data_IF_071495869963
#
_entry.id   IF_071495869963
#
_cell.length_a   1.000
_cell.length_b   1.000
_cell.length_c   1.000
_cell.angle_alpha   90.00
_cell.angle_beta   90.00
_cell.angle_gamma   90.00
#
_symmetry.space_group_name_H-M   'P 1'
#
loop_
_entity.id
_entity.type
_entity.pdbx_description
1 polymer ?
#
# COMPACT_ATOMS: atom_id res chain seq x y z
N UNK A 1 10.72 -5.63 9.86
CA UNK A 1 9.25 -6.38 9.69
C UNK A 1 8.23 -4.85 10.16
N UNK A 2 7.35 -4.52 8.83
CA UNK A 2 6.21 -3.46 9.18
C UNK A 2 4.91 -4.05 9.55
N UNK A 3 4.13 -3.23 10.31
CA UNK A 3 3.07 -3.72 10.24
C UNK A 3 2.29 -3.62 9.02
N UNK A 4 1.22 -4.78 8.14
CA UNK A 4 -0.12 -5.10 7.48
C UNK A 4 -1.43 -4.58 8.18
N UNK A 5 -2.12 -3.79 7.62
CA UNK A 5 -3.47 -2.90 8.04
C UNK A 5 -3.93 -2.93 7.29
N UNK A 6 -4.95 -4.11 7.22
CA UNK A 6 -6.35 -4.33 6.42
C UNK A 6 -7.35 -3.03 6.76
N UNK A 7 -7.41 -2.48 6.16
CA UNK A 7 -8.53 -1.27 6.02
C UNK A 7 -9.91 -1.09 5.53
N UNK A 8 -10.55 -1.83 5.87
CA UNK A 8 -12.08 -1.72 5.38
C UNK A 8 -13.16 -1.47 6.79
N UNK A 9 -13.09 -0.52 7.27
CA UNK A 9 -13.59 0.20 8.69
C UNK A 9 -14.72 0.66 8.07
N UNK A 10 -15.15 0.85 6.65
CA UNK A 10 -16.64 1.82 6.79
C UNK A 10 -16.45 3.18 7.15
N UNK A 11 -15.13 3.70 6.91
CA UNK A 11 -14.99 5.50 7.27
C UNK A 11 -14.68 6.13 6.27
N UNK A 12 -15.56 7.68 5.83
CA UNK A 12 -15.14 7.93 5.28
C UNK A 12 -13.50 8.30 4.80
N UNK A 13 -13.46 9.19 3.86
CA UNK A 13 -12.05 9.41 3.23
C UNK A 13 -11.24 10.30 4.29
N UNK A 14 -11.90 11.70 5.02
CA UNK A 14 -10.97 11.98 5.95
C UNK A 14 -10.84 11.43 7.38
N UNK A 15 -11.59 10.57 7.61
CA UNK A 15 -11.22 9.80 9.00
C UNK A 15 -10.26 8.53 8.73
N UNK A 16 -9.74 8.06 7.32
CA UNK A 16 -8.95 7.16 6.84
C UNK A 16 -7.21 8.32 6.91
N UNK A 17 -7.47 9.17 6.37
CA UNK A 17 -6.15 9.90 6.10
C UNK A 17 -5.97 10.91 7.50
N UNK A 18 -6.88 11.41 8.31
CA UNK A 18 -6.51 11.19 9.42
C UNK A 18 -5.76 9.92 10.38
N UNK A 19 -6.31 9.38 10.60
CA UNK A 19 -6.14 7.92 11.05
C UNK A 19 -4.60 7.48 10.33
N UNK A 20 -4.65 7.67 9.39
CA UNK A 20 -3.22 7.30 8.51
C UNK A 20 -2.07 8.03 9.57
N UNK A 21 -2.39 9.63 9.46
CA UNK A 21 -1.15 10.41 9.93
C UNK A 21 -0.79 10.11 10.72
N UNK A 22 -2.22 10.50 12.05
CA UNK A 22 -1.61 9.84 13.54
C UNK A 22 -0.97 8.73 13.56
N UNK A 23 -1.16 7.92 13.02
CA UNK A 23 -0.87 6.60 12.98
C UNK A 23 0.92 6.05 12.76
N UNK A 24 1.13 7.19 11.91
CA UNK A 24 2.56 6.25 10.80
C UNK A 24 3.26 7.76 10.97
N UNK A 25 2.69 8.58 11.21
CA UNK A 25 3.78 10.02 11.27
C UNK A 25 4.24 10.65 9.60
N UNK A 26 4.62 11.32 9.53
CA UNK A 26 4.94 12.13 8.23
C UNK A 26 6.30 11.38 7.46
N UNK A 27 7.17 11.20 7.88
CA UNK A 27 8.39 10.21 7.81
C UNK A 27 8.90 9.01 8.73
N UNK A 28 8.98 7.94 8.01
CA UNK A 28 9.81 6.68 8.74
C UNK A 28 10.75 6.74 9.80
N UNK A 29 10.75 6.80 11.18
CA UNK A 29 11.81 7.11 12.07
C UNK A 29 13.20 6.06 11.76
N UNK A 30 13.23 5.22 10.83
CA UNK A 30 14.70 4.59 10.61
C UNK A 30 15.33 5.12 9.82
N UNK A 31 14.25 5.57 8.66
CA UNK A 31 15.78 5.78 7.16
C UNK A 31 14.94 7.48 6.90
N UNK A 32 14.42 8.16 7.65
CA UNK A 32 13.48 9.46 7.24
C UNK A 32 12.64 9.10 5.86
N UNK A 33 12.75 7.77 5.54
CA UNK A 33 11.89 7.71 3.99
C UNK A 33 10.62 7.94 4.43
N UNK A 34 9.70 7.21 3.13
CA UNK A 34 7.91 7.00 3.27
C UNK A 34 7.75 6.13 4.75
N UNK A 35 6.85 6.49 4.96
CA UNK A 35 6.20 6.04 6.09
C UNK A 35 4.83 4.62 5.82
N UNK A 36 4.83 4.85 4.40
CA UNK A 36 3.64 3.81 4.54
C UNK A 36 3.74 3.27 3.12
N UNK A 37 3.46 2.14 2.52
CA UNK A 37 2.80 1.73 1.36
C UNK A 37 1.54 1.76 1.28
N UNK A 38 1.00 2.22 0.28
CA UNK A 38 -0.67 1.94 -0.01
C UNK A 38 -0.89 0.67 -1.30
N UNK A 39 -1.12 -0.57 -0.68
CA UNK A 39 -1.90 -1.23 -2.01
C UNK A 39 -3.01 -1.34 -1.77
N UNK A 40 -3.57 -1.06 -3.29
CA UNK A 40 -5.16 -1.24 -3.34
C UNK A 40 -5.27 -2.31 -4.77
N UNK A 41 -5.97 -2.89 -4.93
CA UNK A 41 -6.38 -3.28 -6.25
C UNK A 41 -6.21 -2.25 -7.09
N UNK A 42 -5.64 -2.97 -8.59
CA UNK A 42 -4.77 -2.47 -9.46
C UNK A 42 -6.14 -2.58 -10.03
N UNK A 43 -7.59 -1.86 -10.23
CA UNK A 43 -8.80 -1.59 -11.01
C UNK A 43 -9.45 -0.41 -11.08
N UNK A 44 -9.87 0.47 -11.51
CA UNK A 44 -9.86 1.55 -12.23
C UNK A 44 -10.03 2.32 -10.41
N UNK A 45 -11.22 1.83 -9.84
CA UNK A 45 -11.56 2.18 -8.12
C UNK A 45 -10.60 1.81 -7.41
N UNK A 46 -9.68 1.01 -7.10
CA UNK A 46 -8.63 1.04 -6.56
C UNK A 46 -7.33 1.99 -6.81
N UNK A 47 -6.79 2.05 -8.43
CA UNK A 47 -6.41 3.55 -8.73
C UNK A 47 -6.44 4.46 -8.38
N UNK A 48 -7.91 4.77 -8.51
CA UNK A 48 -8.79 6.46 -7.61
C UNK A 48 -8.42 6.68 -6.03
N UNK A 49 -8.56 5.63 -5.19
CA UNK A 49 -8.31 5.78 -4.21
C UNK A 49 -6.91 5.61 -3.67
N UNK A 50 -6.16 4.96 -4.27
CA UNK A 50 -4.57 5.29 -4.28
C UNK A 50 -4.53 6.72 -4.68
N UNK A 51 -4.64 6.97 -5.25
CA UNK A 51 -4.25 8.44 -5.68
C UNK A 51 -4.99 9.58 -4.97
N UNK A 52 -6.16 9.14 -4.45
CA UNK A 52 -6.57 10.38 -3.41
C UNK A 52 -6.19 10.10 -1.89
N UNK A 53 -5.59 9.10 -1.66
CA UNK A 53 -5.13 8.59 -0.13
C UNK A 53 -3.45 9.29 -0.55
N UNK A 54 -2.81 9.38 -2.06
CA UNK A 54 -1.08 9.57 -1.70
C UNK A 54 -1.90 11.76 -1.92
N UNK A 55 -2.20 11.72 -2.43
CA UNK A 55 -2.85 13.48 -3.03
C UNK A 55 -3.02 14.16 -1.33
N UNK A 56 -3.81 13.74 -0.52
CA UNK A 56 -4.06 13.74 0.75
C UNK A 56 -3.19 13.98 1.70
N UNK A 57 -2.34 12.61 2.06
CA UNK A 57 -1.31 12.84 2.53
C UNK A 57 -0.04 13.58 2.74
N UNK A 58 0.33 13.23 1.06
CA UNK A 58 1.64 14.15 0.63
C UNK A 58 1.24 15.66 0.75
N UNK A 59 -0.25 15.78 1.08
CA UNK A 59 -0.52 17.33 1.49
C UNK A 59 -0.65 17.77 2.89
N UNK A 60 -0.10 16.80 3.65
CA UNK A 60 -0.19 17.22 5.15
C UNK A 60 1.69 16.48 4.98
N UNK A 61 2.87 16.81 4.27
CA UNK A 61 3.52 16.65 4.49
C UNK A 61 4.12 15.19 4.48
N UNK A 62 3.39 14.12 4.53
CA UNK A 62 3.45 12.77 4.58
C UNK A 62 3.95 12.34 3.51
N UNK A 63 4.97 11.32 3.29
CA UNK A 63 5.68 10.68 2.14
C UNK A 63 5.26 9.22 1.95
N UNK A 64 4.47 8.71 1.18
CA UNK A 64 4.53 7.44 0.33
C UNK A 64 5.17 6.50 -0.39
N UNK A 65 5.18 5.72 -0.50
CA UNK A 65 6.00 4.36 -1.10
C UNK A 65 4.56 3.69 -2.07
N UNK A 66 4.68 4.32 -3.26
CA UNK A 66 3.66 3.37 -4.69
C UNK A 66 4.42 2.16 -5.13
N UNK A 67 5.74 2.23 -5.37
CA UNK A 67 7.01 1.28 -5.57
C UNK A 67 6.70 -0.10 -6.04
N UNK A 68 6.03 -0.71 -5.03
CA UNK A 68 5.47 -1.79 -4.48
C UNK A 68 4.40 -2.65 -5.41
N UNK A 69 3.20 -1.20 -5.43
CA UNK A 69 1.98 -0.94 -6.01
C UNK A 69 2.08 -1.10 -7.13
N UNK A 70 3.02 -0.44 -8.28
CA UNK A 70 3.30 -0.29 -9.56
C UNK A 70 4.05 -1.60 -10.08
N UNK A 71 4.46 -1.85 -9.06
CA UNK A 71 5.57 -3.13 -9.49
C UNK A 71 4.72 -4.65 -9.60
N UNK A 72 4.20 -5.00 -8.56
CA UNK A 72 2.93 -5.58 -8.41
C UNK A 72 1.74 -5.65 -9.67
N UNK A 73 1.39 -3.89 -9.57
CA UNK A 73 0.51 -3.86 -10.69
C UNK A 73 0.82 -4.48 -12.25
N UNK A 74 1.69 -4.13 -12.50
CA UNK A 74 2.61 -4.47 -13.72
C UNK A 74 2.30 -5.88 -14.35
N UNK A 75 3.11 -6.69 -13.07
CA UNK A 75 3.67 -8.49 -12.86
C UNK A 75 2.07 -8.67 -13.12
N UNK A 76 1.33 -8.43 -12.22
CA UNK A 76 0.46 -9.14 -11.94
C UNK A 76 -1.22 -8.82 -12.97
N UNK A 77 -1.02 -7.93 -13.49
CA UNK A 77 -2.38 -7.46 -14.42
C UNK A 77 -2.95 -8.59 -15.79
N UNK A 78 -2.06 -9.77 -15.86
CA UNK A 78 -2.58 -10.63 -16.31
C UNK A 78 -3.40 -11.45 -15.95
N UNK A 79 -2.70 -11.72 -14.67
CA UNK A 79 -3.19 -12.75 -13.74
C UNK A 79 -4.58 -12.42 -12.49
N UNK A 80 -4.54 -11.29 -12.50
CA UNK A 80 -5.65 -10.76 -11.74
C UNK A 80 -5.96 -9.44 -12.18
N UNK A 81 -7.18 -8.15 -10.86
CA UNK A 81 -6.94 -6.87 -10.47
C UNK A 81 -6.96 -6.75 -9.42
N UNK A 82 -6.88 -7.80 -8.34
CA UNK A 82 -7.34 -7.34 -6.54
C UNK A 82 -6.06 -7.87 -5.86
N UNK A 83 -5.60 -7.20 -5.32
CA UNK A 83 -4.67 -7.72 -4.34
C UNK A 83 -4.40 -8.78 -4.21
N UNK A 84 -5.38 -9.64 -3.60
CA UNK A 84 -5.76 -11.48 -3.15
C UNK A 84 -5.47 -12.10 -4.31
N UNK A 85 -5.08 -11.49 -5.68
CA UNK A 85 -4.78 -13.19 -6.70
C UNK A 85 -3.58 -12.64 -6.26
N UNK A 86 -2.45 -12.44 -5.47
CA UNK A 86 -1.32 -12.79 -5.20
C UNK A 86 -1.37 -13.89 -4.53
N UNK A 87 -2.33 -14.46 -4.00
CA UNK A 87 -2.13 -15.81 -3.11
C UNK A 87 -1.93 -16.63 -4.16
N UNK A 88 -2.32 -16.96 -5.61
CA UNK A 88 -1.87 -17.60 -6.16
C UNK A 88 -0.76 -18.07 -6.41
N UNK A 89 0.19 -16.86 -6.40
CA UNK A 89 1.31 -17.18 -6.49
C UNK A 89 2.44 -17.24 -4.80
N UNK A 90 1.61 -17.89 -4.21
CA UNK A 90 2.38 -17.83 -2.81
C UNK A 90 3.85 -18.72 -2.83
N UNK A 91 3.15 -20.06 -3.36
CA UNK A 91 4.33 -21.30 -3.50
C UNK A 91 5.58 -20.99 -3.83
N UNK A 92 5.57 -19.79 -4.79
CA UNK A 92 6.55 -19.14 -5.38
C UNK A 92 7.45 -17.85 -4.76
N UNK A 93 6.49 -16.77 -4.46
CA UNK A 93 7.18 -16.04 -3.45
C UNK A 93 7.56 -16.14 -2.25
N UNK A 94 7.04 -17.05 -1.43
CA UNK A 94 7.37 -17.38 -0.24
C UNK A 94 8.93 -17.45 0.19
N UNK A 95 9.37 -18.89 -1.08
CA UNK A 95 10.76 -18.83 -0.95
C UNK A 95 11.78 -17.97 -1.21
N UNK A 96 11.43 -17.47 -2.25
CA UNK A 96 12.29 -15.61 -2.78
C UNK A 96 12.40 -15.09 -1.62
N UNK A 97 11.18 -14.90 -0.75
CA UNK A 97 11.20 -14.06 0.32
C UNK A 97 12.16 -14.35 0.98
N UNK A 98 11.83 -15.34 1.67
CA UNK A 98 12.89 -16.36 2.65
C UNK A 98 14.36 -15.75 2.49
N UNK A 99 14.78 -16.31 1.06
CA UNK A 99 16.26 -16.34 1.04
C UNK A 99 16.38 -14.67 1.11
N UNK A 100 15.60 -13.88 1.02
CA UNK A 100 16.49 -12.01 1.65
C UNK A 100 15.87 -11.94 2.98
N UNK A 101 15.91 -12.26 3.89
CA UNK A 101 15.36 -12.41 4.95
C UNK A 101 16.25 -13.27 6.38
#
# INVERSE_FOLDING_TARGET
>A
MGTIELLNRGWDQSKLIAYLYDTYGSRNPVDEGPSIIVLMDWDRTGGRLQSMIRKRLESLDMKIDESLWFSLMRAMKPDGRTVEALNAHTDVLLPLIQEHI
#
